data_IF_019716519650
#
_entry.id   IF_019716519650
#
_cell.length_a   1.000
_cell.length_b   1.000
_cell.length_c   1.000
_cell.angle_alpha   90.00
_cell.angle_beta   90.00
_cell.angle_gamma   90.00
#
_symmetry.space_group_name_H-M   'P 1'
#
loop_
_entity.id
_entity.type
_entity.pdbx_description
1 polymer ?
#
# COMPACT_ATOMS: atom_id res chain seq x y z
N UNK A 1 29.38 32.41 0.75
CA UNK A 1 28.48 31.48 1.35
C UNK A 1 27.10 31.63 0.64
N UNK A 2 26.77 31.01 -0.36
CA UNK A 2 25.83 30.85 -1.51
C UNK A 2 24.70 29.81 -0.93
N UNK A 3 23.81 30.53 -0.82
CA UNK A 3 22.19 29.38 -0.27
C UNK A 3 22.00 29.36 -1.99
N UNK A 4 22.00 27.99 -2.12
CA UNK A 4 21.41 27.41 -3.35
C UNK A 4 20.18 27.36 -3.11
N UNK A 5 18.99 28.24 -3.46
CA UNK A 5 17.72 27.91 -3.40
C UNK A 5 17.10 26.90 -3.91
N UNK A 6 16.67 25.74 -3.51
CA UNK A 6 16.30 24.57 -4.64
C UNK A 6 14.50 25.27 -4.61
N UNK A 7 14.52 25.69 -6.04
CA UNK A 7 12.96 25.42 -6.66
C UNK A 7 12.43 24.70 -6.98
N UNK A 8 11.51 23.84 -6.34
CA UNK A 8 11.22 22.72 -7.03
C UNK A 8 9.82 23.72 -8.11
N UNK A 9 10.14 22.65 -9.54
CA UNK A 9 9.53 23.08 -10.68
C UNK A 9 8.35 22.91 -10.69
N UNK A 10 6.93 23.28 -10.04
CA UNK A 10 5.61 23.70 -10.18
C UNK A 10 5.08 22.89 -11.42
N UNK A 11 5.98 23.15 -12.72
CA UNK A 11 5.03 22.62 -14.23
C UNK A 11 4.66 21.18 -14.07
N UNK A 12 4.88 19.97 -13.48
CA UNK A 12 4.65 18.51 -13.85
C UNK A 12 3.45 18.19 -12.89
N UNK A 13 2.15 18.29 -13.54
CA UNK A 13 0.94 17.61 -13.74
C UNK A 13 0.54 16.46 -12.61
N UNK A 14 -0.03 16.59 -11.44
CA UNK A 14 0.69 15.71 -10.42
C UNK A 14 -0.59 14.42 -11.09
N UNK A 15 -0.09 13.48 -10.99
CA UNK A 15 -1.32 12.50 -11.62
C UNK A 15 -1.84 11.37 -10.55
N UNK A 16 -2.96 10.96 -10.23
CA UNK A 16 -3.61 9.68 -9.73
C UNK A 16 -4.18 8.63 -10.09
N UNK A 17 -3.41 7.87 -10.15
CA UNK A 17 -4.22 6.41 -11.16
C UNK A 17 -4.37 5.60 -10.07
N UNK A 18 -5.37 4.76 -10.23
CA UNK A 18 -6.36 3.96 -9.44
C UNK A 18 -6.93 2.73 -10.33
N UNK A 19 -6.51 1.65 -10.03
CA UNK A 19 -6.40 0.15 -10.68
C UNK A 19 -6.73 -1.31 -10.04
N UNK A 20 -7.15 -1.80 -10.39
CA UNK A 20 -7.25 -3.47 -9.44
C UNK A 20 -6.26 -4.32 -10.18
N UNK A 21 -5.87 -5.00 -9.57
CA UNK A 21 -4.90 -6.21 -9.37
C UNK A 21 -5.62 -7.05 -9.07
N UNK A 22 -6.08 -7.91 -9.77
CA UNK A 22 -6.34 -9.67 -9.55
C UNK A 22 -4.86 -10.30 -9.33
N UNK A 23 -5.01 -10.93 -8.36
CA UNK A 23 -3.40 -11.53 -7.17
C UNK A 23 -1.90 -10.73 -8.19
N UNK A 24 -1.94 -9.68 -7.22
CA UNK A 24 -0.49 -9.19 -8.00
C UNK A 24 0.26 -9.94 -7.46
N UNK A 25 2.00 -10.01 -7.99
CA UNK A 25 3.16 -10.42 -7.83
C UNK A 25 3.77 -9.95 -7.16
N UNK A 26 4.55 -10.34 -6.16
CA UNK A 26 5.48 -10.05 -4.99
C UNK A 26 6.05 -8.48 -5.61
N UNK A 27 6.95 -8.66 -6.62
CA UNK A 27 7.55 -7.40 -7.22
C UNK A 27 6.77 -5.88 -7.38
N UNK A 28 5.46 -6.05 -7.71
CA UNK A 28 4.34 -5.18 -8.16
C UNK A 28 4.27 -4.21 -7.00
N UNK A 29 4.65 -4.51 -5.45
CA UNK A 29 4.72 -4.41 -3.95
C UNK A 29 5.12 -2.68 -4.03
N UNK A 30 6.37 -3.32 -4.52
CA UNK A 30 7.17 -2.31 -4.38
C UNK A 30 7.25 -0.55 -5.03
N UNK A 31 6.05 -0.75 -5.87
CA UNK A 31 5.64 0.14 -6.59
C UNK A 31 4.41 1.00 -6.57
N UNK A 32 3.33 0.00 -5.73
CA UNK A 32 2.44 0.87 -5.37
C UNK A 32 2.35 2.03 -3.84
N UNK A 33 2.02 2.85 -3.70
CA UNK A 33 1.83 3.61 -2.84
C UNK A 33 1.25 3.53 -1.83
N UNK A 34 -0.49 2.79 -2.27
CA UNK A 34 -1.31 2.75 -1.31
C UNK A 34 -2.27 1.53 -2.19
N UNK A 35 -2.65 0.82 -1.05
CA UNK A 35 -3.45 -0.33 -1.45
C UNK A 35 -5.01 0.03 -0.53
N UNK A 36 -6.13 -0.33 -1.34
CA UNK A 36 -7.56 -0.36 -0.75
C UNK A 36 -7.75 -1.74 -0.95
N UNK A 37 -8.16 -2.66 -0.11
CA UNK A 37 -8.64 -3.46 0.54
C UNK A 37 -10.07 -3.73 0.50
N UNK A 38 -10.99 -4.19 -0.38
CA UNK A 38 -12.43 -4.61 -0.27
C UNK A 38 -12.48 -6.03 0.37
N UNK A 39 -13.37 -5.91 1.12
CA UNK A 39 -14.17 -7.60 1.55
C UNK A 39 -15.41 -7.02 1.24
N UNK A 40 -16.56 -7.75 0.89
CA UNK A 40 -18.20 -7.48 0.76
C UNK A 40 -18.35 -6.23 0.40
N UNK A 41 -17.89 -5.32 -0.74
CA UNK A 41 -18.41 -3.89 -0.18
C UNK A 41 -18.06 -3.25 0.58
N UNK A 42 -16.89 -3.50 1.78
CA UNK A 42 -16.13 -2.58 2.43
C UNK A 42 -15.49 -2.39 2.86
N UNK A 43 -14.32 -1.15 2.54
CA UNK A 43 -13.10 -0.71 2.44
C UNK A 43 -12.85 -1.28 4.26
N UNK A 44 -11.70 -2.52 4.04
CA UNK A 44 -10.99 -2.78 5.20
C UNK A 44 -9.68 -2.15 5.64
N UNK A 45 -9.02 -2.00 4.82
CA UNK A 45 -7.96 -1.39 4.41
C UNK A 45 -7.87 0.05 3.35
N UNK A 46 -7.24 0.98 4.09
CA UNK A 46 -6.68 1.90 2.57
C UNK A 46 -5.28 2.72 3.26
N UNK A 47 -4.32 2.04 2.16
CA UNK A 47 -3.17 2.63 2.83
C UNK A 47 -1.85 1.96 2.75
N UNK A 48 -0.60 2.14 2.64
CA UNK A 48 0.25 1.84 2.34
C UNK A 48 0.88 0.59 3.08
N UNK A 49 1.71 -0.47 2.63
CA UNK A 49 2.49 -1.76 3.50
C UNK A 49 2.41 -1.57 4.93
N UNK A 50 2.95 -0.37 5.45
CA UNK A 50 3.24 -0.24 6.72
C UNK A 50 2.16 -0.26 8.02
N UNK A 51 1.42 0.88 7.28
CA UNK A 51 -0.01 0.51 7.73
C UNK A 51 -0.92 -0.62 8.02
N UNK A 52 -0.79 -1.20 6.94
CA UNK A 52 -1.74 -2.71 6.72
C UNK A 52 -0.73 -3.64 7.71
N UNK A 53 0.55 -3.54 7.99
CA UNK A 53 0.86 -4.46 8.77
C UNK A 53 0.87 -4.34 10.52
N UNK A 54 1.14 -2.71 10.51
CA UNK A 54 0.23 -2.31 11.72
C UNK A 54 -0.65 -2.78 12.10
N UNK A 55 -1.59 -2.60 11.10
CA UNK A 55 -3.35 -2.99 11.35
C UNK A 55 -3.18 -4.39 11.06
N UNK A 56 -3.02 -5.64 10.74
CA UNK A 56 -2.52 -6.69 10.76
C UNK A 56 -2.18 -7.12 12.31
N UNK A 57 -1.09 -6.74 12.90
CA UNK A 57 -0.49 -6.38 14.17
C UNK A 57 -1.47 -6.11 15.24
N UNK A 58 -2.29 -5.07 15.13
CA UNK A 58 -3.05 -5.11 15.90
C UNK A 58 -4.34 -5.80 16.28
N UNK A 59 -4.69 -6.55 15.04
CA UNK A 59 -5.76 -7.69 15.34
C UNK A 59 -5.06 -8.84 16.08
N UNK A 60 -3.49 -8.91 16.39
CA UNK A 60 -3.24 -10.09 17.28
C UNK A 60 -3.03 -10.78 16.00
N UNK A 61 -2.65 -10.77 14.73
CA UNK A 61 -1.92 -11.81 13.67
C UNK A 61 -0.45 -11.22 13.74
N UNK A 62 0.15 -12.37 13.27
CA UNK A 62 1.04 -12.64 13.04
C UNK A 62 1.61 -13.29 11.23
N UNK A 63 2.25 -12.55 10.99
CA UNK A 63 2.16 -12.26 9.48
C UNK A 63 3.23 -14.07 9.02
N UNK A 64 3.01 -14.52 8.41
CA UNK A 64 3.87 -16.07 7.90
C UNK A 64 5.36 -15.97 7.32
N UNK A 65 6.36 -16.21 7.31
CA UNK A 65 7.29 -15.67 6.63
C UNK A 65 7.45 -15.79 5.49
N UNK A 66 6.80 -16.91 4.46
CA UNK A 66 6.30 -17.09 3.66
C UNK A 66 5.31 -16.13 2.62
N UNK A 67 4.51 -15.61 3.74
CA UNK A 67 3.19 -14.48 3.08
C UNK A 67 3.72 -13.31 3.16
N UNK A 68 3.62 -12.66 2.08
CA UNK A 68 3.76 -10.93 1.90
C UNK A 68 2.41 -10.45 2.58
N UNK A 69 2.01 -9.04 3.33
CA UNK A 69 1.08 -8.86 4.15
C UNK A 69 -0.33 -8.42 3.40
N UNK A 70 -0.02 -8.56 1.98
CA UNK A 70 -1.26 -8.04 1.48
C UNK A 70 -1.59 -9.67 1.08
N UNK A 71 -0.68 -10.71 0.76
CA UNK A 71 -1.34 -12.03 0.44
C UNK A 71 -1.88 -12.03 1.57
N UNK A 72 -1.10 -12.29 3.14
CA UNK A 72 -1.89 -12.59 4.12
C UNK A 72 -3.33 -11.62 4.49
N UNK A 73 -3.32 -10.40 4.21
CA UNK A 73 -4.25 -9.94 4.53
C UNK A 73 -5.56 -10.43 3.46
N UNK A 74 -5.77 -10.93 2.44
CA UNK A 74 -6.41 -11.35 1.34
C UNK A 74 -6.33 -12.62 1.81
N UNK A 75 -5.89 -13.39 2.70
CA UNK A 75 -6.73 -14.89 3.38
C UNK A 75 -7.21 -14.39 4.60
N UNK A 76 -7.14 -13.69 5.24
CA UNK A 76 -7.41 -13.03 6.53
C UNK A 76 -8.99 -12.39 6.45
N UNK A 77 -9.22 -11.61 5.45
CA UNK A 77 -10.89 -11.27 4.84
C UNK A 77 -11.44 -11.91 3.94
N UNK A 78 -12.77 -12.13 4.60
CA UNK A 78 -13.52 -12.60 3.96
C UNK A 78 -14.74 -12.23 3.05
#
# INVERSE_FOLDING_TARGET
>A
MSAQNFRRDWTTPVRTVVFSIHQPSYRILDYISDYLILSRGSVIHFGNLEHLKDSIAKLGFQIPEQLNPIEFAMEIVD
#
